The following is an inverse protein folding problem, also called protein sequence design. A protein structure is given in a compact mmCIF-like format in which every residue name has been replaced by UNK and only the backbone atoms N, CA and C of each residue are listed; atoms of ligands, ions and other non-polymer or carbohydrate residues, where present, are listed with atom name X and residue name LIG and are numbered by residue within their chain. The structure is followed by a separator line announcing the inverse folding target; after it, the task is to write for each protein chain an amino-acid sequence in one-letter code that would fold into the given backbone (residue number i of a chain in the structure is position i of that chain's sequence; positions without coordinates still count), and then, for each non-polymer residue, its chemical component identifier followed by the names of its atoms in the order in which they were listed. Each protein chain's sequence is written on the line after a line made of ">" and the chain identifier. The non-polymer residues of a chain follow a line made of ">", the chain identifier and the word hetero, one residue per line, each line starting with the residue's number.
data_IF_405876609183
#
_entry.id   IF_405876609183
#
_cell.length_a   1.000
_cell.length_b   1.000
_cell.length_c   1.000
_cell.angle_alpha   90.00
_cell.angle_beta   90.00
_cell.angle_gamma   90.00
#
_symmetry.space_group_name_H-M   'P 1'
#
loop_
_entity.id
_entity.type
_entity.pdbx_description
1 polymer ?
#
# COMPACT_ATOMS: atom_id res chain seq x y z
N UNK A 1 6.35 -19.24 18.38
CA UNK A 1 6.06 -18.57 17.09
C UNK A 1 7.28 -17.96 16.61
N UNK A 2 7.86 -17.60 15.52
CA UNK A 2 9.30 -16.48 15.29
C UNK A 2 8.63 -15.51 15.36
N UNK A 3 8.91 -14.32 16.03
CA UNK A 3 8.86 -13.03 16.37
C UNK A 3 9.51 -12.69 14.90
N UNK A 4 9.86 -12.83 13.82
CA UNK A 4 10.43 -12.07 12.81
C UNK A 4 9.19 -12.51 11.26
N UNK A 5 8.03 -13.14 11.61
CA UNK A 5 6.59 -13.14 11.02
C UNK A 5 5.53 -12.14 11.61
N UNK A 6 5.78 -11.50 12.79
CA UNK A 6 4.46 -10.50 13.19
C UNK A 6 4.58 -8.77 12.46
N UNK A 7 5.84 -9.12 11.45
CA UNK A 7 6.06 -7.72 11.00
C UNK A 7 6.03 -8.12 9.37
N UNK A 8 4.78 -7.12 8.56
CA UNK A 8 4.97 -7.77 7.09
C UNK A 8 5.20 -6.36 6.95
N UNK A 9 6.20 -6.60 5.39
CA UNK A 9 5.62 -5.55 3.94
C UNK A 9 4.43 -5.57 3.86
N UNK A 10 3.88 -4.48 4.12
CA UNK A 10 2.43 -4.21 3.70
C UNK A 10 2.79 -2.49 2.78
N UNK A 11 1.14 -2.24 2.16
CA UNK A 11 1.16 -1.34 1.59
C UNK A 11 0.35 -0.07 2.30
N UNK A 12 0.32 0.93 2.49
CA UNK A 12 -0.36 2.25 2.89
C UNK A 12 -1.96 1.76 2.73
N UNK A 13 -2.74 1.85 3.61
CA UNK A 13 -4.01 1.57 4.29
C UNK A 13 -4.75 1.78 5.25
N UNK A 14 -6.05 2.41 5.64
CA UNK A 14 -6.45 2.74 6.25
C UNK A 14 -8.00 2.39 6.10
N UNK A 15 -8.64 1.87 7.49
CA UNK A 15 -10.43 2.28 7.56
C UNK A 15 -10.82 3.64 7.02
N UNK A 16 -11.88 3.25 6.36
CA UNK A 16 -13.09 4.03 5.97
C UNK A 16 -14.01 4.37 6.76
N UNK A 17 -14.06 5.91 7.57
CA UNK A 17 -14.41 6.08 8.24
C UNK A 17 -16.39 6.99 8.10
N UNK A 18 -16.92 7.39 8.65
CA UNK A 18 -18.14 7.59 8.38
C UNK A 18 -18.57 9.37 8.09
N UNK A 19 -18.29 9.31 6.20
CA UNK A 19 -18.57 10.33 5.50
C UNK A 19 -17.22 10.78 4.90
N UNK A 20 -16.02 9.73 4.60
CA UNK A 20 -15.17 9.47 4.21
C UNK A 20 -15.39 8.84 2.65
N UNK A 21 -14.49 9.16 1.58
CA UNK A 21 -14.52 8.16 0.67
C UNK A 21 -13.25 7.55 0.20
N UNK A 22 -13.36 6.45 -0.28
CA UNK A 22 -11.98 5.24 -0.47
C UNK A 22 -10.32 6.84 -0.95
N UNK A 23 -11.15 7.43 -1.65
CA UNK A 23 -9.76 8.33 -2.11
C UNK A 23 -9.47 8.78 -1.11
N UNK A 24 -10.16 9.92 -0.53
CA UNK A 24 -9.99 10.75 0.80
C UNK A 24 -9.24 9.86 1.69
N UNK A 25 -9.55 8.33 2.09
CA UNK A 25 -9.25 7.43 3.22
C UNK A 25 -6.86 7.44 2.50
N UNK A 26 -7.46 7.10 1.46
CA UNK A 26 -6.05 6.76 0.73
C UNK A 26 -5.04 8.25 1.08
N UNK A 27 -5.23 9.45 0.45
CA UNK A 27 -4.74 10.57 0.64
C UNK A 27 -4.61 10.99 2.63
N UNK A 28 -5.05 10.46 2.98
CA UNK A 28 -4.82 10.66 4.74
C UNK A 28 -3.94 9.81 5.07
N UNK A 29 -4.48 8.69 4.84
CA UNK A 29 -3.42 7.30 5.11
C UNK A 29 -2.23 7.62 4.88
N UNK A 30 -1.95 7.85 3.41
CA UNK A 30 -0.52 8.06 2.76
C UNK A 30 0.25 8.80 3.28
N UNK A 31 -0.61 9.91 4.08
CA UNK A 31 0.79 10.98 5.50
C UNK A 31 0.84 10.63 6.20
N UNK A 32 -0.34 9.97 6.55
CA UNK A 32 -0.08 9.96 8.15
C UNK A 32 0.91 8.02 8.40
N UNK A 33 1.06 7.60 7.52
CA UNK A 33 1.60 6.02 7.65
C UNK A 33 2.99 6.50 6.76
N UNK A 34 3.29 7.46 6.20
CA UNK A 34 4.58 7.38 5.51
C UNK A 34 4.95 8.77 5.01
N UNK A 35 4.19 9.95 5.22
CA UNK A 35 4.63 11.06 4.84
C UNK A 35 4.74 11.28 4.00
N UNK A 36 4.01 10.76 2.48
CA UNK A 36 3.98 11.09 1.07
C UNK A 36 2.63 11.59 0.74
N UNK A 37 2.76 12.71 -0.13
CA UNK A 37 1.92 13.06 -0.59
C UNK A 37 1.61 12.43 -2.09
N UNK A 38 0.05 12.31 -2.43
CA UNK A 38 -0.13 11.54 -3.49
C UNK A 38 -0.35 12.36 -4.30
N UNK A 39 0.25 12.34 -5.65
CA UNK A 39 -0.08 13.31 -6.74
C UNK A 39 -0.61 13.50 -7.88
N UNK A 40 -0.97 12.34 -8.17
CA UNK A 40 -2.09 11.22 -8.79
C UNK A 40 -2.62 10.02 -8.47
N UNK A 41 -4.06 9.43 -8.87
CA UNK A 41 -4.46 8.55 -8.37
C UNK A 41 -5.20 7.56 -9.14
N UNK A 42 -5.03 6.38 -9.34
CA UNK A 42 -5.37 5.28 -10.11
C UNK A 42 -6.59 4.40 -9.61
N UNK A 43 -7.71 3.89 -9.47
CA UNK A 43 -8.24 2.89 -9.19
C UNK A 43 -7.97 1.92 -9.51
N UNK A 44 -6.69 0.70 -8.87
CA UNK A 44 -6.94 -0.59 -9.42
C UNK A 44 -8.01 -1.59 -9.37
N UNK A 45 -8.76 -1.79 -8.07
CA UNK A 45 -9.67 -2.88 -8.07
C UNK A 45 -10.45 -2.50 -6.68
N UNK A 46 -11.63 -3.17 -6.83
CA UNK A 46 -12.61 -3.26 -5.56
C UNK A 46 -12.19 -4.70 -4.92
N UNK A 47 -12.54 -5.49 -3.84
CA UNK A 47 -12.81 -6.71 -4.16
C UNK A 47 -12.80 -6.90 -2.26
N UNK A 48 -13.80 -8.40 -2.09
CA UNK A 48 -13.66 -8.54 -0.83
C UNK A 48 -12.43 -9.39 -0.40
N UNK A 49 -12.10 -9.11 1.14
CA UNK A 49 -10.62 -9.68 0.84
C UNK A 49 -10.47 -11.62 1.78
N UNK A 50 -11.85 -11.91 2.17
CA UNK A 50 -12.29 -12.98 2.04
C UNK A 50 -13.44 -13.77 1.98
N UNK A 51 -14.53 -13.29 1.25
CA UNK A 51 -15.74 -13.82 1.28
C UNK A 51 -16.55 -14.66 1.99
N UNK A 52 -15.69 -15.62 2.34
CA UNK A 52 -16.01 -16.70 3.28
C UNK A 52 -16.15 -16.46 4.62
N UNK A 53 -15.05 -15.38 5.19
CA UNK A 53 -14.92 -14.89 6.35
C UNK A 53 -14.99 -13.67 6.91
N UNK A 54 -15.12 -13.00 6.11
CA UNK A 54 -15.25 -11.25 6.47
C UNK A 54 -16.19 -11.00 5.09
N UNK A 55 -16.87 -9.70 5.60
CA UNK A 55 -17.71 -8.84 4.60
C UNK A 55 -16.61 -7.78 4.23
N UNK A 56 -15.30 -7.74 5.20
CA UNK A 56 -14.48 -6.02 4.27
C UNK A 56 -14.33 -6.17 3.17
N UNK A 57 -14.17 -5.19 2.33
CA UNK A 57 -14.53 -4.43 1.01
C UNK A 57 -13.49 -3.51 1.34
N UNK A 58 -12.13 -3.55 0.28
CA UNK A 58 -11.00 -2.82 -0.06
C UNK A 58 -11.12 -2.26 -1.37
N UNK A 59 -10.69 -1.10 -1.36
CA UNK A 59 -10.73 -0.36 -2.30
C UNK A 59 -8.91 -0.13 -2.40
N UNK A 60 -8.74 -0.52 -3.94
CA UNK A 60 -7.14 -0.41 -3.89
C UNK A 60 -7.16 0.58 -4.90
N UNK A 61 -5.70 1.25 -4.74
CA UNK A 61 -5.39 2.46 -5.51
C UNK A 61 -4.04 2.63 -5.79
N UNK A 62 -3.06 2.98 -7.16
CA UNK A 62 -1.93 2.99 -7.50
C UNK A 62 -1.64 4.86 -7.20
N UNK A 63 -1.50 5.21 -6.25
CA UNK A 63 -0.46 6.81 -5.76
C UNK A 63 0.70 6.77 -6.71
N UNK A 64 0.49 8.16 -7.77
CA UNK A 64 2.24 8.65 -7.88
C UNK A 64 2.67 9.61 -6.62
N UNK A 65 3.84 9.18 -6.60
CA UNK A 65 4.72 10.17 -5.17
C UNK A 65 5.67 10.82 -5.55
N UNK A 66 6.69 11.38 -4.80
CA UNK A 66 8.07 11.79 -4.82
C UNK A 66 8.49 10.92 -3.85
N UNK A 67 9.53 9.98 -3.80
CA UNK A 67 10.01 8.99 -2.90
C UNK A 67 11.27 9.39 -2.41
N UNK A 68 11.82 10.55 -2.94
CA UNK A 68 13.32 10.83 -2.63
C UNK A 68 13.14 11.28 -1.35
N UNK A 69 12.55 11.88 -0.81
CA UNK A 69 12.52 12.22 0.58
C UNK A 69 11.78 11.38 1.98
N UNK A 70 11.11 10.17 1.26
CA UNK A 70 10.56 9.32 2.00
C UNK A 70 11.14 8.12 2.84
N UNK A 71 10.88 7.85 4.14
CA UNK A 71 11.25 6.52 4.79
C UNK A 71 11.42 7.26 6.37
N UNK A 72 11.39 6.22 7.12
CA UNK A 72 11.50 6.76 8.59
C UNK A 72 10.74 5.60 9.55
N UNK A 73 10.41 6.37 10.84
CA UNK A 73 9.15 5.82 11.65
C UNK A 73 8.26 6.64 11.44
N UNK A 74 6.79 5.83 11.08
CA UNK A 74 5.25 6.48 10.97
C UNK A 74 4.69 5.93 12.10
N UNK A 75 3.18 6.62 11.77
CA UNK A 75 2.22 6.51 12.32
C UNK A 75 1.88 7.25 13.43
N UNK A 76 0.15 7.47 13.87
CA UNK A 76 -0.06 8.31 14.83
C UNK A 76 0.51 7.48 16.64
N UNK A 77 0.96 8.03 17.59
CA UNK A 77 1.09 7.55 18.42
C UNK A 77 -0.18 7.58 19.51
N UNK A 78 -1.64 8.04 18.89
CA UNK A 78 -2.66 8.10 19.23
C UNK A 78 -3.69 6.24 18.81
N UNK A 79 -3.02 5.97 17.18
CA UNK A 79 -3.63 5.08 16.81
C UNK A 79 -2.86 3.65 17.43
N UNK A 80 -1.43 3.32 17.88
CA UNK A 80 -1.06 2.26 18.43
C UNK A 80 -0.46 1.54 17.23
N UNK A 81 -0.08 2.77 15.96
CA UNK A 81 0.52 1.81 14.84
C UNK A 81 2.24 2.79 15.01
N UNK A 82 2.86 1.06 15.04
CA UNK A 82 4.18 1.67 15.12
C UNK A 82 4.40 1.19 13.24
N UNK A 83 4.56 1.85 12.62
CA UNK A 83 5.15 2.12 11.13
C UNK A 83 6.62 2.03 10.74
N UNK A 84 7.56 1.40 10.26
CA UNK A 84 8.72 1.65 9.40
C UNK A 84 9.11 1.51 7.94
N UNK A 85 8.39 2.96 7.46
CA UNK A 85 8.92 2.89 5.69
C UNK A 85 9.98 2.71 5.38
N UNK A 86 9.76 1.74 4.30
CA UNK A 86 10.90 1.38 3.44
C UNK A 86 10.66 1.94 2.01
N UNK A 87 11.42 2.72 0.76
CA UNK A 87 11.58 3.09 -0.32
C UNK A 87 12.14 1.65 -1.13
N UNK A 88 11.53 0.80 -2.00
CA UNK A 88 12.45 -0.27 -2.49
C UNK A 88 12.10 0.23 -4.19
N UNK A 89 13.07 0.26 -4.87
CA UNK A 89 12.92 0.11 -6.54
C UNK A 89 11.60 -1.10 -6.61
N UNK A 90 11.19 -1.38 -7.98
CA UNK A 90 10.47 -1.83 -8.20
C UNK A 90 10.98 -3.43 -8.27
N UNK A 91 12.41 -3.51 -9.17
CA UNK A 91 12.69 -4.77 -9.51
C UNK A 91 13.22 -4.90 -7.61
N UNK A 92 13.49 -4.87 -6.96
CA UNK A 92 13.67 -5.13 -5.51
C UNK A 92 12.56 -5.61 -4.88
N UNK A 93 11.28 -5.14 -5.16
CA UNK A 93 9.88 -5.26 -4.03
C UNK A 93 9.67 -6.69 -5.48
N UNK A 94 9.75 -6.78 -6.17
CA UNK A 94 9.02 -7.48 -7.48
C UNK A 94 9.79 -9.23 -7.07
N UNK A 95 11.32 -8.62 -6.72
CA UNK A 95 12.21 -10.01 -6.45
C UNK A 95 11.84 -10.53 -4.81
N UNK A 96 11.20 -9.80 -3.84
CA UNK A 96 10.67 -9.87 -2.36
C UNK A 96 9.15 -10.68 -3.13
N UNK A 97 8.42 -10.52 -3.79
CA UNK A 97 7.50 -11.20 -4.32
C UNK A 97 7.71 -12.83 -4.99
N UNK A 98 8.82 -12.36 -5.54
CA UNK A 98 8.97 -14.21 -6.23
C UNK A 98 9.33 -14.44 -5.15
N UNK A 99 10.19 -14.67 -4.50
CA UNK A 99 10.80 -15.35 -3.25
C UNK A 99 9.96 -15.41 -2.48
N UNK A 100 8.58 -15.43 -2.48
CA UNK A 100 7.45 -15.69 -1.36
C UNK A 100 7.62 -14.81 0.03
N UNK A 101 8.34 -13.60 0.10
CA UNK A 101 9.01 -12.82 1.40
C UNK A 101 7.64 -11.89 1.77
N UNK A 102 6.98 -11.72 0.51
CA UNK A 102 5.65 -11.15 0.46
C UNK A 102 4.60 -12.04 0.82
N UNK A 103 3.82 -11.66 2.25
CA UNK A 103 3.14 -13.13 2.54
C UNK A 103 1.58 -12.34 2.96
N UNK A 104 1.38 -11.05 2.80
CA UNK A 104 -0.04 -10.68 2.47
C UNK A 104 -0.64 -10.69 0.98
N UNK A 105 -2.13 -10.29 0.90
CA UNK A 105 -2.80 -10.94 -0.22
C UNK A 105 -2.80 -9.44 -0.92
N UNK A 106 -3.02 -8.27 -0.50
CA UNK A 106 -3.00 -7.20 -0.48
C UNK A 106 -1.87 -6.40 -1.69
N UNK A 107 -0.37 -6.22 -0.89
CA UNK A 107 0.54 -5.99 -1.46
C UNK A 107 1.01 -6.93 -2.97
N UNK A 108 1.03 -8.22 -2.78
CA UNK A 108 0.94 -9.42 -3.74
C UNK A 108 0.11 -9.01 -4.92
N UNK A 109 -1.25 -8.59 -4.65
CA UNK A 109 -2.34 -8.06 -5.80
C UNK A 109 -1.74 -6.73 -6.32
N UNK A 110 -1.07 -5.75 -5.36
CA UNK A 110 -1.07 -4.61 -5.79
C UNK A 110 0.30 -4.51 -6.92
N UNK A 111 1.58 -5.31 -6.53
CA UNK A 111 2.51 -5.37 -6.74
C UNK A 111 2.74 -6.20 -8.57
N UNK A 112 1.71 -7.13 -8.32
CA UNK A 112 1.48 -7.85 -9.85
C UNK A 112 0.69 -7.30 -10.33
N UNK A 113 -0.07 -5.98 -9.87
CA UNK A 113 -0.86 -5.08 -10.98
C UNK A 113 -0.07 -4.45 -11.74
N UNK A 114 1.07 -3.63 -10.72
CA UNK A 114 1.87 -2.52 -11.41
C UNK A 114 2.82 -3.36 -12.41
N UNK A 115 3.17 -4.42 -11.82
CA UNK A 115 3.45 -4.91 -12.88
C UNK A 115 3.30 -5.23 -14.55
N UNK A 116 1.61 -5.20 -14.21
CA UNK A 116 1.15 -5.52 -15.99
C UNK A 116 0.64 -4.41 -16.10
N UNK A 117 1.05 -2.85 -15.64
CA UNK A 117 0.80 -1.66 -16.05
C UNK A 117 1.92 -0.79 -15.77
N UNK A 118 3.03 -1.24 -15.32
CA UNK A 118 4.47 0.00 -14.98
C UNK A 118 4.61 0.68 -15.90
N UNK A 119 4.98 0.18 -17.42
CA UNK A 119 5.63 0.70 -19.00
C UNK A 119 4.22 1.55 -19.01
N UNK A 120 2.63 1.24 -19.18
CA UNK A 120 1.77 2.46 -19.38
C UNK A 120 1.77 3.34 -18.86
N UNK A 121 1.91 3.54 -16.98
CA UNK A 121 1.85 4.17 -15.83
C UNK A 121 3.24 5.03 -16.52
N UNK A 122 4.56 4.77 -16.78
CA UNK A 122 5.60 5.28 -16.72
C UNK A 122 5.18 6.88 -17.90
N UNK A 123 4.55 6.08 -18.91
CA UNK A 123 4.55 6.85 -19.97
C UNK A 123 3.38 8.26 -20.21
N UNK A 124 2.39 7.75 -18.80
CA UNK A 124 1.57 8.79 -18.52
C UNK A 124 1.68 9.62 -17.59
N UNK A 125 3.07 9.25 -16.47
CA UNK A 125 3.64 10.09 -15.91
C UNK A 125 4.54 10.94 -15.92
N UNK A 126 5.28 10.69 -17.06
CA UNK A 126 6.14 11.28 -17.60
C UNK A 126 6.55 13.08 -17.35
#
# INVERSE_FOLDING_TARGET
>A
LNDERAWLLEIVAGAIEPGETPESVAYREAVEESGCEILEMIKISEFFTSPGGTSELLHLFCGRIDSTHIGGLHGLDEEDEDISVSVLSFDEVYALLETGKIISAIPIIAIQWLALHREELRQRWT
#
